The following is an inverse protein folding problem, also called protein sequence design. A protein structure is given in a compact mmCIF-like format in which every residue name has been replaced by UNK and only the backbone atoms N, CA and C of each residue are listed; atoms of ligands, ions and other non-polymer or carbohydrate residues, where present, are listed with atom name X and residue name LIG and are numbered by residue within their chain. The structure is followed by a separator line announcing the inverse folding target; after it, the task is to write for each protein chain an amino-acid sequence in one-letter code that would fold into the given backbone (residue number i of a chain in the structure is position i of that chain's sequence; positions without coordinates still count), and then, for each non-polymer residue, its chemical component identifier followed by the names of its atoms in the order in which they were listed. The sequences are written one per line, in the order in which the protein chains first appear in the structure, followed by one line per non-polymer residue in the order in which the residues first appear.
data_IF_233758965559
#
_entry.id   IF_233758965559
#
_cell.length_a   1.000
_cell.length_b   1.000
_cell.length_c   1.000
_cell.angle_alpha   90.00
_cell.angle_beta   90.00
_cell.angle_gamma   90.00
#
_symmetry.space_group_name_H-M   'P 1'
#
loop_
_entity.id
_entity.type
_entity.pdbx_description
1 polymer ?
#
# COMPACT_ATOMS: atom_id res chain seq x y z
N UNK A 1 -7.77 -13.84 9.33
CA UNK A 1 -7.77 -15.03 9.37
C UNK A 1 -6.04 -15.19 8.77
N UNK A 2 -4.82 -15.23 9.87
CA UNK A 2 -3.62 -16.01 9.41
C UNK A 2 -3.50 -17.29 9.12
N UNK A 3 -2.35 -17.94 9.00
CA UNK A 3 -1.94 -19.29 9.27
C UNK A 3 -1.92 -20.08 8.18
N UNK A 4 -2.46 -19.39 6.56
CA UNK A 4 -2.79 -19.96 5.02
C UNK A 4 -1.93 -20.04 4.10
N UNK A 5 -0.44 -19.13 4.40
CA UNK A 5 0.48 -19.09 3.57
C UNK A 5 0.71 -20.57 2.75
N UNK A 6 1.16 -21.39 3.58
CA UNK A 6 1.42 -22.88 2.90
C UNK A 6 0.52 -23.51 1.93
N UNK A 7 -0.91 -23.64 2.39
CA UNK A 7 -1.93 -24.28 1.95
C UNK A 7 -1.68 -24.84 0.78
N UNK A 8 -0.97 -24.09 -0.09
CA UNK A 8 -1.12 -24.19 -1.27
C UNK A 8 0.18 -25.17 -1.93
N UNK A 9 1.10 -25.52 -0.47
CA UNK A 9 1.79 -26.93 -0.95
C UNK A 9 1.47 -27.71 -0.02
N UNK A 10 0.23 -27.68 0.46
CA UNK A 10 -0.02 -29.03 1.27
C UNK A 10 0.11 -28.86 3.26
N UNK A 11 0.96 -27.82 3.44
CA UNK A 11 1.46 -27.71 4.60
C UNK A 11 0.17 -26.75 5.42
N UNK A 12 -0.63 -27.21 6.31
CA UNK A 12 -1.62 -26.46 7.37
C UNK A 12 -0.61 -25.72 8.54
N UNK A 13 -0.88 -24.44 8.90
CA UNK A 13 -0.40 -24.21 10.36
C UNK A 13 -0.96 -24.58 11.12
N UNK A 14 -0.47 -24.96 12.28
CA UNK A 14 -1.30 -25.39 13.74
C UNK A 14 -1.66 -23.76 14.09
N UNK A 15 -3.04 -23.77 15.36
CA UNK A 15 -3.10 -22.81 15.67
C UNK A 15 -2.65 -23.10 17.32
N UNK A 16 -1.87 -21.95 17.37
CA UNK A 16 -1.37 -21.98 18.85
C UNK A 16 -2.08 -21.15 20.25
N UNK A 17 -1.78 -21.56 21.37
CA UNK A 17 -2.10 -20.41 22.55
C UNK A 17 -1.53 -19.71 22.45
N UNK A 18 -1.98 -18.24 23.85
CA UNK A 18 -1.02 -17.27 23.93
C UNK A 18 0.23 -17.44 24.48
N UNK A 19 0.56 -18.72 25.56
CA UNK A 19 1.83 -19.07 26.20
C UNK A 19 2.96 -19.63 25.08
N UNK A 20 2.47 -20.85 24.24
CA UNK A 20 2.96 -21.06 23.16
C UNK A 20 3.68 -19.88 21.82
N UNK A 21 2.64 -18.61 21.65
CA UNK A 21 2.74 -17.35 21.03
C UNK A 21 3.76 -16.66 21.87
N UNK A 22 3.93 -16.21 23.00
CA UNK A 22 5.22 -15.85 24.18
C UNK A 22 6.32 -16.65 23.70
N UNK A 23 5.98 -17.61 23.50
CA UNK A 23 7.46 -18.62 23.45
C UNK A 23 8.37 -18.36 22.64
N UNK A 24 7.32 -18.85 21.21
CA UNK A 24 7.94 -18.56 19.98
C UNK A 24 8.50 -17.44 19.66
N UNK A 25 8.10 -16.25 20.28
CA UNK A 25 8.13 -14.83 19.83
C UNK A 25 9.37 -14.28 20.80
N UNK A 26 9.59 -14.77 21.96
CA UNK A 26 10.95 -14.71 22.43
C UNK A 26 11.97 -15.60 21.97
N UNK A 27 12.01 -16.61 21.26
CA UNK A 27 12.92 -17.57 20.35
C UNK A 27 13.21 -16.67 19.39
N UNK A 28 12.03 -16.47 18.60
CA UNK A 28 12.76 -15.47 17.29
C UNK A 28 13.39 -14.13 17.48
N UNK A 29 12.66 -13.58 18.22
CA UNK A 29 14.02 -12.54 18.79
C UNK A 29 14.92 -12.58 19.23
N UNK A 30 15.30 -13.50 19.55
CA UNK A 30 16.79 -13.95 20.42
C UNK A 30 17.72 -14.28 19.02
N UNK A 31 16.80 -15.24 18.11
CA UNK A 31 17.67 -15.55 17.24
C UNK A 31 18.17 -15.08 16.09
N UNK A 32 17.76 -13.62 16.27
CA UNK A 32 18.29 -12.27 14.98
C UNK A 32 19.07 -11.52 15.91
N UNK A 33 20.61 -11.07 15.24
CA UNK A 33 21.34 -10.24 15.47
C UNK A 33 20.78 -9.10 16.18
N UNK A 34 21.20 -8.52 17.07
CA UNK A 34 21.01 -7.83 18.24
C UNK A 34 21.12 -5.78 17.21
N UNK A 35 21.74 -6.06 15.87
CA UNK A 35 21.52 -4.84 15.33
C UNK A 35 20.67 -5.05 14.66
N UNK A 36 19.92 -6.17 14.49
CA UNK A 36 18.87 -6.07 13.26
C UNK A 36 17.38 -5.76 14.21
N UNK A 37 16.98 -4.70 13.45
CA UNK A 37 15.92 -3.91 13.77
C UNK A 37 14.18 -4.56 13.35
N UNK A 38 14.07 -5.29 14.44
CA UNK A 38 12.86 -6.11 14.21
C UNK A 38 11.71 -6.29 15.57
N UNK A 39 10.63 -6.15 14.68
CA UNK A 39 9.42 -6.11 15.93
C UNK A 39 8.65 -6.99 15.78
N UNK A 40 8.09 -7.31 16.94
CA UNK A 40 6.58 -8.51 17.17
C UNK A 40 5.34 -8.04 17.01
N UNK A 41 4.75 -7.86 16.28
CA UNK A 41 3.37 -7.07 16.63
C UNK A 41 2.81 -7.10 17.50
N UNK A 42 2.40 -6.28 17.99
CA UNK A 42 1.67 -6.17 19.47
C UNK A 42 -0.17 -6.92 18.91
N UNK A 43 -0.27 -7.56 19.85
CA UNK A 43 -1.71 -8.28 19.58
C UNK A 43 -2.31 -7.58 21.04
N UNK A 44 -3.88 -7.41 20.61
CA UNK A 44 -5.16 -7.92 21.70
C UNK A 44 -4.50 -8.65 22.91
N UNK A 45 -4.94 -8.23 24.16
CA UNK A 45 -4.19 -9.01 25.25
C UNK A 45 -4.96 -9.99 25.36
N UNK A 46 -6.62 -10.34 25.39
CA UNK A 46 -7.32 -10.95 25.38
C UNK A 46 -7.13 -11.86 24.80
N UNK A 47 -6.23 -11.79 23.55
CA UNK A 47 -6.82 -12.76 21.97
C UNK A 47 -5.67 -14.26 23.12
N UNK A 48 -6.77 -15.59 22.99
CA UNK A 48 -5.97 -16.75 23.52
C UNK A 48 -5.75 -17.87 22.48
N UNK A 49 -5.93 -17.50 20.92
CA UNK A 49 -5.93 -18.38 19.97
C UNK A 49 -5.20 -17.55 18.75
N UNK A 50 -3.74 -17.89 18.23
CA UNK A 50 -3.28 -17.44 17.14
C UNK A 50 -3.13 -18.33 15.68
N UNK A 51 -3.41 -18.19 14.86
CA UNK A 51 -3.32 -18.32 13.83
C UNK A 51 -1.44 -18.52 13.25
N UNK A 52 -0.87 -17.03 13.05
CA UNK A 52 0.05 -16.89 12.75
C UNK A 52 0.58 -16.03 13.95
N UNK A 53 2.23 -15.65 13.66
CA UNK A 53 2.78 -14.82 14.07
C UNK A 53 3.58 -13.92 13.14
N UNK A 54 3.17 -12.07 13.42
CA UNK A 54 3.40 -11.04 12.50
C UNK A 54 4.47 -10.16 12.83
N UNK A 55 5.92 -10.68 12.47
CA UNK A 55 7.37 -9.62 12.78
C UNK A 55 7.07 -8.87 11.82
N UNK A 56 7.87 -7.29 12.19
CA UNK A 56 8.13 -6.56 11.31
C UNK A 56 9.82 -6.28 10.95
N UNK A 57 10.46 -6.32 9.91
CA UNK A 57 11.75 -6.31 9.98
C UNK A 57 12.23 -5.25 8.80
N UNK A 58 13.32 -4.73 9.67
CA UNK A 58 14.34 -3.52 8.79
C UNK A 58 14.89 -4.54 7.73
N UNK A 59 14.57 -4.53 6.39
CA UNK A 59 15.42 -5.00 5.69
C UNK A 59 16.69 -4.64 4.94
N UNK A 60 18.00 -5.01 5.03
CA UNK A 60 19.11 -4.54 4.22
C UNK A 60 18.91 -4.13 3.02
N UNK A 61 19.68 -3.31 2.35
CA UNK A 61 19.48 -2.60 0.80
C UNK A 61 20.10 -4.34 0.04
N UNK A 62 19.31 -4.89 -0.76
CA UNK A 62 19.40 -5.70 -1.70
C UNK A 62 19.65 -6.62 -1.22
N UNK A 63 19.40 -6.66 0.05
CA UNK A 63 19.17 -8.31 0.99
C UNK A 63 18.39 -9.34 0.29
N UNK A 64 18.93 -10.62 0.28
CA UNK A 64 18.31 -12.04 0.10
C UNK A 64 17.60 -12.20 1.28
N UNK A 65 16.68 -11.88 1.71
CA UNK A 65 16.41 -11.90 3.40
C UNK A 65 15.58 -13.65 3.28
N UNK A 66 15.41 -14.01 2.34
CA UNK A 66 15.35 -15.54 2.07
C UNK A 66 16.25 -16.43 2.57
N UNK A 67 17.91 -16.26 2.17
CA UNK A 67 18.68 -16.74 2.79
C UNK A 67 18.84 -16.49 3.82
N UNK A 68 19.36 -15.03 4.71
CA UNK A 68 19.20 -14.59 6.32
C UNK A 68 18.38 -15.85 6.91
N UNK A 69 17.14 -15.46 6.21
CA UNK A 69 16.20 -16.89 7.36
C UNK A 69 16.28 -18.39 7.52
N UNK A 70 17.46 -18.75 6.24
CA UNK A 70 17.87 -19.85 6.22
C UNK A 70 18.84 -20.18 6.93
N UNK A 71 19.61 -19.22 7.31
CA UNK A 71 20.71 -19.10 8.35
C UNK A 71 20.20 -19.01 9.40
N UNK A 72 19.11 -18.29 9.81
CA UNK A 72 18.86 -18.06 11.37
C UNK A 72 18.33 -19.93 11.49
N UNK A 73 16.94 -20.00 10.88
CA UNK A 73 16.46 -20.99 11.05
C UNK A 73 16.71 -22.61 10.96
N UNK A 74 17.49 -22.91 9.66
CA UNK A 74 18.02 -23.91 8.95
C UNK A 74 17.97 -23.54 8.06
N UNK A 75 18.62 -24.79 6.90
CA UNK A 75 18.24 -24.60 5.36
C UNK A 75 17.18 -25.48 5.17
N UNK A 76 16.55 -25.98 6.07
CA UNK A 76 15.67 -26.90 5.29
C UNK A 76 14.26 -26.27 5.96
N UNK A 77 14.35 -25.22 6.69
CA UNK A 77 12.90 -23.99 6.34
C UNK A 77 12.07 -24.10 5.24
N UNK A 78 11.08 -23.92 5.66
CA UNK A 78 10.01 -23.97 4.60
C UNK A 78 9.64 -22.34 4.47
N UNK A 79 9.57 -21.59 3.32
CA UNK A 79 9.72 -20.39 3.11
C UNK A 79 8.29 -20.49 1.58
N UNK A 80 8.10 -19.26 1.78
CA UNK A 80 7.11 -18.36 1.25
C UNK A 80 6.76 -17.25 0.84
N UNK A 81 7.07 -16.59 -0.28
CA UNK A 81 7.36 -14.99 -0.24
C UNK A 81 5.96 -14.69 -1.70
N UNK A 82 5.83 -13.12 -0.98
CA UNK A 82 4.37 -12.70 -1.64
C UNK A 82 4.99 -11.29 -1.26
N UNK A 83 5.68 -10.59 -2.24
CA UNK A 83 6.47 -9.23 -2.70
C UNK A 83 6.80 -8.96 -1.05
N UNK A 84 6.09 -8.07 -0.42
CA UNK A 84 7.17 -7.90 0.85
C UNK A 84 7.04 -8.81 2.09
N UNK A 85 5.98 -9.38 2.30
CA UNK A 85 5.94 -10.89 3.19
C UNK A 85 6.50 -11.73 2.55
N UNK A 86 7.67 -12.38 3.38
CA UNK A 86 7.81 -13.32 3.41
C UNK A 86 7.48 -14.47 4.89
N UNK A 87 6.75 -15.56 4.73
CA UNK A 87 6.49 -16.64 6.17
C UNK A 87 7.44 -17.45 5.93
N UNK A 88 7.48 -18.50 6.82
CA UNK A 88 8.10 -19.47 7.66
C UNK A 88 7.09 -20.51 8.16
N UNK A 89 7.44 -22.03 8.01
CA UNK A 89 7.25 -22.74 9.11
C UNK A 89 7.93 -22.79 10.19
N UNK A 90 7.67 -22.33 11.15
CA UNK A 90 8.45 -22.32 12.59
C UNK A 90 7.98 -24.17 13.41
N UNK A 91 8.76 -24.87 13.96
CA UNK A 91 8.83 -25.94 13.88
C UNK A 91 9.38 -26.20 15.69
N UNK A 92 9.54 -25.23 16.59
CA UNK A 92 10.02 -24.94 17.65
C UNK A 92 9.15 -25.48 18.70
N UNK A 93 7.68 -25.46 18.69
CA UNK A 93 6.71 -26.28 19.33
C UNK A 93 6.57 -28.19 18.97
N UNK A 94 6.99 -28.59 19.66
CA UNK A 94 6.51 -30.20 19.08
C UNK A 94 5.07 -30.96 18.76
N UNK A 95 5.21 -31.22 17.47
CA UNK A 95 4.07 -31.55 16.96
C UNK A 95 2.96 -30.26 16.14
N UNK A 96 3.75 -29.10 16.39
CA UNK A 96 2.74 -28.45 15.34
C UNK A 96 4.05 -27.42 14.46
N UNK A 97 3.20 -27.07 13.26
CA UNK A 97 3.62 -26.26 12.76
C UNK A 97 3.21 -24.54 12.54
N UNK A 98 3.91 -23.81 13.03
CA UNK A 98 3.60 -22.57 13.10
C UNK A 98 4.37 -21.44 12.09
N UNK A 99 2.71 -20.71 11.33
CA UNK A 99 3.10 -19.59 10.63
C UNK A 99 3.80 -18.50 11.48
N UNK A 100 5.37 -18.41 11.18
CA UNK A 100 6.11 -16.84 10.97
C UNK A 100 5.66 -15.84 9.90
N UNK A 101 5.51 -14.77 10.65
CA UNK A 101 4.91 -13.68 8.71
C UNK A 101 6.22 -12.74 9.23
N UNK A 102 7.26 -12.46 8.39
CA UNK A 102 8.02 -11.53 8.19
C UNK A 102 7.54 -10.40 6.95
N UNK A 103 7.20 -9.27 7.63
CA UNK A 103 7.02 -8.09 6.58
C UNK A 103 7.91 -7.12 6.53
N UNK A 104 8.72 -6.86 5.55
CA UNK A 104 9.80 -6.76 4.64
C UNK A 104 9.60 -5.16 4.89
N UNK A 105 10.03 -3.63 6.01
CA UNK A 105 10.25 -2.63 5.49
C UNK A 105 11.73 -2.41 4.87
N UNK A 106 11.66 -1.78 3.98
CA UNK A 106 13.37 -1.19 3.51
C UNK A 106 13.48 0.39 3.12
N UNK A 107 12.86 1.11 4.11
CA UNK A 107 13.23 2.13 4.55
C UNK A 107 13.33 2.65 5.88
N UNK A 108 13.90 2.90 6.73
CA UNK A 108 14.30 2.99 8.31
C UNK A 108 13.59 4.34 8.47
N UNK A 109 13.14 5.23 8.22
CA UNK A 109 12.79 6.52 8.07
C UNK A 109 10.98 6.22 8.20
N UNK A 110 10.80 4.88 7.81
CA UNK A 110 9.17 4.47 7.89
C UNK A 110 9.34 3.16 8.68
N UNK A 111 10.31 2.46 9.41
CA UNK A 111 10.20 1.36 10.17
C UNK A 111 8.92 1.30 11.48
N UNK A 112 9.69 2.48 11.93
CA UNK A 112 8.74 2.43 13.65
C UNK A 112 6.68 3.19 12.97
N UNK A 113 6.88 3.67 11.83
CA UNK A 113 5.50 4.48 11.41
C UNK A 113 4.99 3.00 10.98
N UNK A 114 5.34 1.50 10.20
CA UNK A 114 4.98 0.45 10.16
C UNK A 114 4.51 -0.10 11.28
N UNK A 115 5.53 -0.11 12.44
CA UNK A 115 5.47 -1.40 13.68
C UNK A 115 4.34 -0.62 14.10
N UNK A 116 4.23 0.64 14.69
CA UNK A 116 3.11 1.12 15.27
C UNK A 116 1.68 0.70 14.31
N UNK A 117 1.36 1.04 13.24
CA UNK A 117 0.47 1.11 12.34
C UNK A 117 0.18 -0.69 12.33
N UNK A 118 1.14 -1.20 12.28
CA UNK A 118 0.50 -3.14 12.37
C UNK A 118 0.51 -3.75 13.55
N UNK A 119 0.42 -2.97 14.29
CA UNK A 119 0.06 -2.92 16.25
C UNK A 119 -1.34 -3.46 16.18
N UNK A 120 -1.57 -4.14 17.12
CA UNK A 120 -3.08 -4.28 17.90
C UNK A 120 -3.93 -4.93 16.84
N UNK A 121 -3.99 -5.69 15.94
CA UNK A 121 -4.52 -6.89 15.00
C UNK A 121 -5.16 -5.45 13.81
N UNK A 122 -6.31 -5.94 13.18
CA UNK A 122 -7.56 -4.91 12.24
C UNK A 122 -7.71 -3.42 12.98
N UNK A 123 -6.79 -3.05 14.04
CA UNK A 123 -7.04 -1.55 14.04
C UNK A 123 -6.36 -0.76 13.01
N UNK A 124 -5.84 -0.43 12.27
CA UNK A 124 -5.01 0.20 11.21
C UNK A 124 -5.88 0.35 10.15
N UNK A 125 -6.22 -1.01 9.58
CA UNK A 125 -7.00 -0.79 8.65
C UNK A 125 -8.90 -0.42 8.75
N UNK A 126 -8.95 -0.64 10.17
CA UNK A 126 -10.71 0.55 10.52
C UNK A 126 -9.92 1.81 10.80
N UNK A 127 -9.08 2.05 11.66
CA UNK A 127 -8.60 3.45 11.36
C UNK A 127 -8.15 4.52 10.30
N UNK A 128 -7.35 3.46 9.48
CA UNK A 128 -7.29 3.52 8.10
C UNK A 128 -9.05 4.21 6.93
N UNK A 129 -10.23 3.28 7.32
CA UNK A 129 -11.25 3.40 6.94
C UNK A 129 -11.81 4.73 7.33
N UNK A 130 -11.65 4.95 8.46
CA UNK A 130 -12.22 6.25 9.54
C UNK A 130 -11.67 7.39 8.95
N UNK A 131 -9.93 7.42 9.08
CA UNK A 131 -9.59 8.81 8.26
C UNK A 131 -9.82 9.04 6.75
N UNK A 132 -10.41 7.71 6.08
CA UNK A 132 -10.08 8.01 4.80
C UNK A 132 -11.56 8.53 4.23
N UNK A 133 -12.74 8.03 5.35
CA UNK A 133 -14.42 8.40 4.90
C UNK A 133 -14.83 9.23 5.75
N UNK A 134 -14.42 9.60 6.90
CA UNK A 134 -14.89 10.19 7.92
C UNK A 134 -14.75 11.78 8.07
N UNK A 135 -12.97 12.28 8.13
CA UNK A 135 -12.25 13.08 7.77
C UNK A 135 -12.66 13.75 6.50
N UNK A 136 -13.78 14.48 5.96
CA UNK A 136 -13.99 14.95 4.83
C UNK A 136 -12.66 15.98 4.69
N UNK A 137 -12.87 16.26 3.75
CA UNK A 137 -11.76 17.36 3.49
C UNK A 137 -11.77 17.26 1.81
N UNK A 138 -11.41 18.71 1.49
CA UNK A 138 -12.00 19.57 -0.02
C UNK A 138 -11.03 18.36 -1.23
N UNK A 139 -11.21 18.78 -2.37
CA UNK A 139 -10.50 17.99 -3.61
C UNK A 139 -9.77 16.88 -3.20
N UNK A 140 -10.48 15.75 -2.56
CA UNK A 140 -9.39 14.65 -2.00
C UNK A 140 -9.74 13.58 -0.86
N UNK A 141 -8.72 12.86 -0.54
CA UNK A 141 -9.34 12.39 0.68
C UNK A 141 -8.08 12.20 1.84
N UNK A 142 -8.21 11.50 3.23
CA UNK A 142 -6.67 11.39 3.66
C UNK A 142 -6.44 9.98 3.33
N UNK A 143 -5.57 9.56 3.36
CA UNK A 143 -5.09 8.25 3.46
C UNK A 143 -4.16 7.92 4.05
N UNK A 144 -4.16 6.63 5.59
CA UNK A 144 -3.29 6.15 6.12
C UNK A 144 -2.26 5.19 5.59
N UNK A 145 -1.43 5.18 5.72
CA UNK A 145 -0.45 3.72 4.57
C UNK A 145 0.47 3.33 5.89
N UNK A 146 1.30 1.98 4.82
CA UNK A 146 2.01 1.33 5.87
C UNK A 146 3.45 2.29 6.47
N UNK A 147 3.25 3.55 5.91
CA UNK A 147 4.76 4.86 5.88
C UNK A 147 4.58 5.94 6.05
N UNK A 148 3.14 6.11 5.81
CA UNK A 148 2.65 8.06 6.31
C UNK A 148 1.07 8.34 6.25
N UNK A 149 0.88 9.35 6.96
CA UNK A 149 -0.27 9.93 6.66
C UNK A 149 -0.16 11.09 5.16
N UNK A 150 -1.03 10.82 4.34
CA UNK A 150 -1.28 11.46 2.86
C UNK A 150 -2.09 11.88 2.53
N UNK A 151 -2.20 13.03 1.68
CA UNK A 151 -3.29 13.73 1.32
C UNK A 151 -3.70 13.23 -0.41
N UNK A 152 -4.14 12.51 -0.99
CA UNK A 152 -4.60 11.98 -1.63
C UNK A 152 -5.70 12.68 -2.77
N UNK A 153 -5.24 13.80 -3.36
CA UNK A 153 -5.29 15.20 -3.97
C UNK A 153 -6.23 14.15 -5.68
N UNK A 154 -7.32 14.08 -5.95
CA UNK A 154 -8.34 14.01 -6.87
C UNK A 154 -7.72 15.08 -8.30
N UNK A 155 -7.38 14.30 -9.08
CA UNK A 155 -7.11 15.55 -10.47
C UNK A 155 -8.46 15.94 -10.85
N UNK A 156 -8.81 16.60 -11.62
CA UNK A 156 -9.78 17.10 -12.92
C UNK A 156 -10.04 16.00 -14.20
N UNK A 157 -8.84 16.24 -14.48
CA UNK A 157 -8.66 15.10 -16.02
C UNK A 157 -9.02 14.16 -15.82
N UNK A 158 -9.04 13.11 -15.20
CA UNK A 158 -9.37 11.94 -14.71
C UNK A 158 -10.73 11.28 -13.96
N UNK A 159 -11.69 12.46 -14.30
CA UNK A 159 -13.07 11.73 -13.47
C UNK A 159 -13.27 11.72 -11.95
N UNK A 160 -11.40 11.77 -11.41
CA UNK A 160 -11.05 11.45 -9.95
C UNK A 160 -10.76 10.06 -9.71
N UNK A 161 -9.93 9.42 -11.09
CA UNK A 161 -9.68 7.87 -11.02
C UNK A 161 -8.25 8.00 -10.93
N UNK A 162 -7.73 9.26 -11.01
CA UNK A 162 -5.94 9.37 -11.14
C UNK A 162 -5.96 10.64 -9.81
N UNK A 163 -5.07 10.16 -8.99
CA UNK A 163 -4.81 10.81 -7.85
C UNK A 163 -3.24 11.30 -7.59
N UNK A 164 -2.66 12.15 -7.39
CA UNK A 164 -1.38 12.12 -6.69
C UNK A 164 -1.46 12.06 -4.95
N UNK A 165 -0.39 12.06 -4.75
CA UNK A 165 -0.63 11.60 -3.15
C UNK A 165 0.65 12.88 -2.52
N UNK A 166 -0.01 13.51 -1.63
CA UNK A 166 1.23 14.52 -1.14
C UNK A 166 1.24 13.86 0.83
N UNK A 167 2.67 13.96 0.93
CA UNK A 167 3.02 13.01 2.46
C UNK A 167 2.50 14.30 3.21
N UNK A 168 1.58 13.77 4.40
CA UNK A 168 1.75 14.88 5.46
C UNK A 168 2.47 14.44 7.28
N UNK A 169 2.37 13.70 7.53
CA UNK A 169 3.56 13.09 8.62
C UNK A 169 4.00 11.62 7.52
N UNK A 170 5.06 11.22 8.67
CA UNK A 170 5.98 10.08 8.46
C UNK A 170 5.61 9.72 10.17
N UNK A 171 5.45 10.42 10.88
CA UNK A 171 5.43 9.94 12.45
C UNK A 171 4.05 9.69 12.55
N UNK A 172 3.74 8.05 13.54
CA UNK A 172 2.59 7.71 13.13
C UNK A 172 1.71 8.20 14.12
N UNK A 173 2.18 8.79 15.46
CA UNK A 173 1.91 9.45 16.10
C UNK A 173 1.16 11.12 16.26
N UNK A 174 2.02 11.58 15.14
CA UNK A 174 1.51 12.93 15.30
C UNK A 174 0.31 12.52 13.68
N UNK A 175 0.44 11.62 13.20
CA UNK A 175 -0.69 11.29 12.10
C UNK A 175 -2.21 11.01 12.88
N UNK A 176 -1.76 10.27 14.06
CA UNK A 176 -2.65 9.97 14.96
C UNK A 176 -3.51 11.70 15.62
N UNK A 177 -2.47 12.03 16.50
CA UNK A 177 -3.13 13.54 16.55
C UNK A 177 -3.65 14.16 15.95
N UNK A 178 -2.94 14.90 14.79
CA UNK A 178 -3.41 15.69 13.66
C UNK A 178 -5.06 14.48 13.26
N UNK A 179 -5.20 13.37 12.97
CA UNK A 179 -6.80 12.83 12.67
C UNK A 179 -7.45 13.17 13.70
N UNK A 180 -7.36 13.55 14.90
CA UNK A 180 -8.13 14.11 16.26
C UNK A 180 -8.30 12.38 17.05
N UNK A 181 -7.35 11.96 16.81
CA UNK A 181 -7.58 10.72 17.92
C UNK A 181 -6.25 10.80 19.02
N UNK A 182 -6.78 10.43 20.67
CA UNK A 182 -5.59 10.36 21.87
C UNK A 182 -4.73 9.48 21.38
N UNK A 183 -3.78 9.75 21.14
CA UNK A 183 -2.49 9.21 20.92
C UNK A 183 -1.81 8.16 21.95
N UNK A 184 -2.40 8.64 23.65
CA UNK A 184 -1.89 8.13 24.60
C UNK A 184 -3.14 6.82 25.27
N UNK A 185 -4.40 6.75 24.51
CA UNK A 185 -5.04 5.63 24.91
C UNK A 185 -4.01 4.79 23.81
N UNK A 186 -3.84 5.27 22.62
CA UNK A 186 -3.11 4.23 21.33
C UNK A 186 -1.72 3.51 22.30
N UNK A 187 -0.75 4.30 22.70
CA UNK A 187 0.15 4.21 23.63
C UNK A 187 0.14 3.01 24.67
N UNK A 188 -1.00 3.16 25.44
CA UNK A 188 -1.50 2.47 26.39
C UNK A 188 -1.52 1.06 26.00
N UNK A 189 -2.23 1.10 24.55
CA UNK A 189 -2.57 -0.82 24.18
C UNK A 189 -3.78 -1.12 24.65
N UNK A 190 -4.36 -1.97 23.92
CA UNK A 190 -5.60 -2.84 23.86
C UNK A 190 -5.62 -4.28 24.45
N UNK A 191 -6.89 -4.57 25.30
CA UNK A 191 -7.28 -5.46 26.00
C UNK A 191 -7.78 -6.30 24.94
N UNK A 192 -9.03 -5.20 24.58
CA UNK A 192 -9.68 -5.89 24.03
C UNK A 192 -10.30 -5.40 22.74
N UNK A 193 -11.29 -5.94 21.63
CA UNK A 193 -11.56 -5.47 20.49
C UNK A 193 -12.63 -4.51 20.63
N UNK A 194 -13.81 -4.46 22.06
CA UNK A 194 -14.42 -3.03 22.48
C UNK A 194 -13.78 -1.67 22.63
N UNK A 195 -12.07 -2.43 23.28
CA UNK A 195 -11.38 -1.20 23.82
C UNK A 195 -10.67 -0.28 22.26
N UNK A 196 -10.65 -1.15 21.46
CA UNK A 196 -10.00 -0.94 20.61
C UNK A 196 -11.57 0.06 19.51
N UNK A 197 -12.63 -0.20 19.65
CA UNK A 197 -13.89 -0.14 19.01
C UNK A 197 -14.50 1.55 19.96
N UNK A 198 -14.40 1.09 20.89
CA UNK A 198 -14.10 2.56 21.61
C UNK A 198 -12.73 3.69 21.39
N UNK A 199 -11.74 3.34 21.16
CA UNK A 199 -10.95 4.22 20.91
C UNK A 199 -11.61 4.88 19.13
N UNK A 200 -11.71 4.29 18.30
CA UNK A 200 -11.60 4.39 17.06
C UNK A 200 -12.86 5.21 17.28
N UNK A 201 -13.66 5.08 18.03
CA UNK A 201 -15.46 5.79 17.69
C UNK A 201 -15.11 7.29 18.55
N UNK A 202 -14.42 7.24 19.89
CA UNK A 202 -13.91 8.30 20.12
C UNK A 202 -13.27 9.49 19.19
N UNK A 203 -13.73 9.74 18.42
CA UNK A 203 -13.66 10.51 17.68
C UNK A 203 -13.98 11.73 17.22
N UNK A 204 -13.69 13.34 16.99
CA UNK A 204 -14.77 14.17 16.95
C UNK A 204 -15.27 13.95 15.21
N UNK A 205 -14.62 13.73 14.69
CA UNK A 205 -15.15 13.18 13.16
C UNK A 205 -15.60 12.23 12.75
N UNK A 206 -15.82 11.21 13.62
CA UNK A 206 -16.34 9.79 13.20
C UNK A 206 -17.72 10.18 13.19
N UNK A 207 -18.23 9.32 12.02
CA UNK A 207 -19.44 9.23 11.46
C UNK A 207 -20.35 8.08 11.28
N UNK A 208 -21.13 7.63 12.15
CA UNK A 208 -21.05 5.97 12.17
C UNK A 208 -22.12 5.72 10.19
N UNK A 209 -23.09 7.07 10.14
CA UNK A 209 -23.45 7.01 8.76
C UNK A 209 -23.30 6.66 7.59
N UNK A 210 -21.67 6.82 7.66
CA UNK A 210 -21.15 7.01 6.60
C UNK A 210 -20.88 5.35 6.36
N UNK A 211 -20.51 4.61 7.37
CA UNK A 211 -20.26 2.79 7.79
C UNK A 211 -22.07 2.02 7.12
N UNK A 212 -23.18 2.78 7.62
CA UNK A 212 -24.41 2.40 7.30
C UNK A 212 -24.70 2.17 5.85
N UNK A 213 -24.24 3.60 5.19
CA UNK A 213 -24.66 3.93 3.44
C UNK A 213 -23.38 2.72 2.98
N UNK A 214 -22.36 2.53 3.46
CA UNK A 214 -21.64 1.57 2.76
C UNK A 214 -22.27 0.38 3.01
N UNK A 215 -22.68 0.01 4.25
CA UNK A 215 -23.28 -1.42 4.41
C UNK A 215 -25.07 -1.75 2.92
N UNK A 216 -25.21 -0.55 2.79
CA UNK A 216 -26.59 -0.37 2.07
C UNK A 216 -26.15 -0.82 -0.05
N UNK A 217 -25.11 0.06 -0.11
CA UNK A 217 -23.95 -0.11 -1.36
C UNK A 217 -23.29 -1.10 -1.73
N UNK A 218 -22.72 -1.86 -0.36
CA UNK A 218 -21.77 -2.88 -1.12
C UNK A 218 -22.28 -3.82 -0.71
N UNK A 219 -22.55 -4.95 -1.32
CA UNK A 219 -22.42 -7.05 -0.95
C UNK A 219 -21.08 -6.85 0.25
N UNK A 220 -21.52 -7.22 0.95
CA UNK A 220 -20.76 -8.26 1.57
C UNK A 220 -18.96 -8.99 1.01
N UNK A 221 -18.22 -7.81 0.79
CA UNK A 221 -17.17 -8.23 0.18
C UNK A 221 -16.03 -9.59 0.79
N UNK A 222 -15.98 -10.59 -0.04
CA UNK A 222 -14.81 -11.45 0.09
C UNK A 222 -13.75 -11.19 1.72
N UNK A 223 -13.66 -10.26 1.46
CA UNK A 223 -12.57 -9.66 2.36
C UNK A 223 -12.94 -9.07 3.89
N UNK A 224 -14.44 -8.32 3.86
CA UNK A 224 -14.93 -8.60 5.15
C UNK A 224 -15.04 -9.90 5.78
N UNK A 225 -15.51 -10.85 5.40
CA UNK A 225 -15.71 -12.52 5.51
C UNK A 225 -14.74 -12.78 6.18
N UNK A 226 -13.33 -12.24 5.72
CA UNK A 226 -12.59 -12.92 6.20
C UNK A 226 -11.36 -12.22 7.78
N UNK A 227 -12.20 -11.31 7.94
CA UNK A 227 -11.42 -10.96 8.95
C UNK A 227 -12.63 -10.54 10.57
N UNK A 228 -12.50 -11.02 11.71
CA UNK A 228 -13.79 -10.37 12.71
C UNK A 228 -13.70 -9.55 13.36
N UNK A 229 -12.78 -9.11 13.51
CA UNK A 229 -12.75 -7.83 14.24
C UNK A 229 -13.67 -6.56 13.50
N UNK A 230 -12.96 -6.19 12.27
CA UNK A 230 -13.61 -5.54 11.07
C UNK A 230 -15.34 -5.64 11.10
N UNK A 231 -15.48 -7.34 10.97
CA UNK A 231 -16.94 -7.47 10.79
C UNK A 231 -17.77 -6.68 12.76
N UNK A 232 -17.13 -7.23 13.70
CA UNK A 232 -17.49 -6.96 14.83
C UNK A 232 -17.29 -5.37 15.02
N UNK A 233 -16.92 -4.55 14.25
CA UNK A 233 -16.85 -3.56 14.34
C UNK A 233 -18.07 -2.75 13.85
N UNK A 234 -18.93 -3.24 12.29
CA UNK A 234 -19.52 -3.07 11.88
C UNK A 234 -20.66 -3.02 12.40
N UNK A 235 -20.97 -3.89 13.12
CA UNK A 235 -21.94 -4.54 14.36
C UNK A 235 -22.30 -3.56 15.03
N UNK A 236 -21.29 -3.30 15.86
CA UNK A 236 -20.87 -2.04 17.35
C UNK A 236 -21.22 -0.61 16.19
N UNK A 237 -20.86 0.10 15.19
CA UNK A 237 -21.49 1.06 14.43
C UNK A 237 -22.82 1.01 14.41
N UNK A 238 -23.20 0.20 14.15
CA UNK A 238 -24.85 0.04 14.02
C UNK A 238 -25.52 0.32 14.76
N UNK A 239 -24.83 0.17 16.08
CA UNK A 239 -25.56 0.17 17.42
C UNK A 239 -25.28 1.42 17.79
N UNK A 240 -24.81 2.72 17.24
CA UNK A 240 -24.51 3.50 17.46
C UNK A 240 -25.42 4.95 17.37
N UNK A 241 -26.01 4.38 16.22
CA UNK A 241 -27.06 5.18 15.57
C UNK A 241 -28.14 6.13 16.31
N UNK A 242 -28.46 7.32 16.47
CA UNK A 242 -28.38 8.41 15.15
C UNK A 242 -27.27 9.82 15.33
N UNK A 243 -26.94 10.45 14.16
CA UNK A 243 -26.00 11.03 13.93
C UNK A 243 -25.73 11.97 14.86
N UNK A 244 -24.21 12.33 15.38
CA UNK A 244 -23.93 13.60 16.00
C UNK A 244 -23.91 14.86 14.66
N UNK A 245 -23.81 16.08 15.56
CA UNK A 245 -23.28 16.70 14.05
C UNK A 245 -21.91 16.72 14.03
N UNK A 246 -21.55 16.60 13.02
CA UNK A 246 -19.86 16.71 12.76
C UNK A 246 -18.93 17.76 12.42
N UNK A 247 -18.21 18.43 13.26
CA UNK A 247 -17.01 19.39 12.38
C UNK A 247 -16.64 19.04 11.40
N UNK A 248 -16.33 20.23 10.50
CA UNK A 248 -15.11 19.74 9.34
C UNK A 248 -14.18 19.49 10.06
N UNK A 249 -12.99 18.93 9.28
CA UNK A 249 -12.18 18.37 9.59
C UNK A 249 -11.44 19.82 9.00
N UNK A 250 -10.24 20.44 9.98
CA UNK A 250 -9.66 21.63 9.97
C UNK A 250 -8.21 21.33 8.79
N UNK A 251 -7.99 20.86 7.86
CA UNK A 251 -7.31 20.25 7.19
C UNK A 251 -5.88 21.10 6.79
N UNK A 252 -6.23 22.69 6.59
CA UNK A 252 -5.80 23.59 5.99
C UNK A 252 -5.04 24.38 7.31
N UNK A 253 -5.64 24.32 8.60
CA UNK A 253 -5.37 25.12 9.70
C UNK A 253 -4.51 24.37 10.73
N UNK A 254 -4.43 22.37 10.42
CA UNK A 254 -3.44 21.58 10.89
C UNK A 254 -1.82 21.80 10.04
N UNK A 255 -2.52 21.64 8.27
CA UNK A 255 -1.34 21.69 7.46
C UNK A 255 -1.37 23.43 6.53
N UNK A 256 -0.88 24.32 7.01
CA UNK A 256 -0.96 25.36 5.85
C UNK A 256 -0.20 25.74 5.19
N UNK A 257 0.75 25.19 4.69
CA UNK A 257 1.72 24.76 3.57
C UNK A 257 0.63 24.07 2.31
N UNK A 258 0.27 22.99 2.71
CA UNK A 258 -0.77 21.77 1.92
C UNK A 258 -1.78 22.97 0.82
N UNK A 259 -2.58 24.19 0.67
CA UNK A 259 -2.84 24.57 -0.14
C UNK A 259 -1.77 25.01 -1.13
N UNK A 260 -0.42 25.29 -1.02
CA UNK A 260 0.47 26.18 -1.91
C UNK A 260 0.93 24.28 -2.82
N UNK A 261 1.39 23.15 -1.48
CA UNK A 261 1.59 22.12 -2.50
C UNK A 261 0.14 21.56 -3.38
N UNK A 262 -0.48 21.95 -3.06
CA UNK A 262 -1.61 21.43 -3.72
C UNK A 262 -1.83 21.89 -5.31
N UNK A 263 -1.46 23.79 -4.79
CA UNK A 263 -1.76 23.84 -6.55
C UNK A 263 -0.45 23.80 -7.16
N UNK A 264 0.93 23.79 -6.69
CA UNK A 264 2.16 23.55 -7.22
C UNK A 264 1.69 22.00 -7.89
N UNK A 265 1.26 21.09 -7.10
CA UNK A 265 0.86 19.65 -7.33
C UNK A 265 0.05 19.72 -8.72
N UNK A 266 -0.97 20.80 -8.57
CA UNK A 266 -1.63 20.56 -10.05
C UNK A 266 -1.16 21.25 -11.01
N UNK A 267 -0.42 22.19 -11.22
CA UNK A 267 0.47 22.56 -11.93
C UNK A 267 1.23 21.12 -12.74
N UNK A 268 2.00 21.29 -11.80
CA UNK A 268 3.36 20.06 -12.24
C UNK A 268 1.81 19.00 -12.83
N UNK A 269 1.36 18.38 -12.79
CA UNK A 269 0.31 17.21 -13.52
C UNK A 269 -0.29 17.40 -14.58
N UNK A 270 -0.57 19.35 -14.68
CA UNK A 270 -1.15 19.93 -15.92
C UNK A 270 -0.43 19.68 -16.74
N UNK A 271 0.97 20.66 -16.48
CA UNK A 271 2.02 20.56 -17.50
C UNK A 271 2.41 19.56 -18.23
N UNK A 272 2.54 18.63 -16.97
CA UNK A 272 2.80 17.18 -17.82
C UNK A 272 2.01 16.44 -18.88
N UNK A 273 0.95 16.92 -17.98
CA UNK A 273 -0.57 16.46 -19.62
C UNK A 273 -0.71 17.05 -20.53
N UNK A 274 -0.61 18.49 -20.51
CA UNK A 274 -0.18 19.26 -21.49
C UNK A 274 0.89 18.52 -22.52
N UNK A 275 2.22 18.58 -22.03
CA UNK A 275 3.54 17.86 -22.45
C UNK A 275 2.99 16.58 -23.26
N UNK A 276 2.75 15.52 -22.51
CA UNK A 276 2.32 14.36 -22.83
C UNK A 276 1.35 14.52 -23.87
N UNK A 277 -0.17 15.16 -24.05
CA UNK A 277 -1.20 15.28 -25.23
C UNK A 277 0.00 16.11 -26.41
N UNK A 278 0.65 17.09 -26.61
CA UNK A 278 1.45 17.65 -27.45
C UNK A 278 2.46 16.28 -28.08
N UNK A 279 3.23 15.53 -27.20
CA UNK A 279 3.83 14.62 -27.97
C UNK A 279 2.96 13.47 -28.18
N UNK A 280 1.87 13.18 -28.31
CA UNK A 280 1.22 12.07 -28.23
C UNK A 280 0.58 12.31 -29.61
N UNK A 281 -0.08 13.30 -29.65
CA UNK A 281 -0.77 14.41 -31.03
C UNK A 281 -0.05 14.10 -32.33
N UNK A 282 1.75 14.50 -31.93
CA UNK A 282 2.74 14.63 -33.62
C UNK A 282 3.31 12.61 -33.28
N UNK A 283 3.50 12.08 -32.17
CA UNK A 283 3.80 10.76 -32.17
C UNK A 283 3.56 9.72 -31.46
N UNK A 284 2.45 8.53 -31.30
CA UNK A 284 2.06 7.73 -30.74
C UNK A 284 2.32 6.08 -31.70
N UNK A 285 2.03 5.16 -30.96
CA UNK A 285 1.76 3.81 -31.74
C UNK A 285 0.33 3.39 -32.80
N UNK A 286 -0.61 4.18 -32.65
CA UNK A 286 -1.48 4.24 -33.42
C UNK A 286 -0.72 5.14 -34.65
N UNK A 287 -0.29 6.29 -34.23
CA UNK A 287 0.09 6.80 -35.82
C UNK A 287 0.82 5.97 -36.48
N UNK A 288 1.94 5.67 -35.48
CA UNK A 288 2.97 4.96 -36.70
C UNK A 288 2.61 3.58 -37.24
N UNK A 289 1.21 3.29 -36.61
CA UNK A 289 0.74 1.99 -37.26
C UNK A 289 -0.33 2.06 -38.95
N UNK A 290 -0.96 3.20 -38.72
CA UNK A 290 -1.60 3.89 -39.71
C UNK A 290 -0.73 4.36 -40.84
N UNK A 291 0.48 4.71 -40.27
CA UNK A 291 1.27 5.23 -41.49
C UNK A 291 2.17 3.73 -42.24
N UNK A 292 2.45 3.07 -41.38
CA UNK A 292 3.15 1.77 -42.11
C UNK A 292 2.58 0.73 -42.10
N UNK A 293 1.31 0.61 -41.85
CA UNK A 293 0.90 -0.73 -41.99
C UNK A 293 1.18 -2.15 -40.29
N UNK A 294 2.10 -1.72 -40.12
CA UNK A 294 2.78 -2.53 -39.01
C UNK A 294 1.97 -3.25 -38.08
N UNK A 295 2.27 -4.71 -38.34
CA UNK A 295 1.38 -5.72 -37.51
C UNK A 295 1.58 -5.53 -36.40
N UNK A 296 0.62 -5.72 -35.42
CA UNK A 296 0.51 -5.84 -33.61
C UNK A 296 2.05 -6.37 -33.09
N UNK A 297 2.12 -7.65 -33.18
CA UNK A 297 3.41 -8.10 -33.18
C UNK A 297 4.79 -7.38 -33.22
N UNK A 298 4.52 -6.42 -34.58
CA UNK A 298 6.12 -6.17 -34.19
C UNK A 298 6.21 -4.48 -33.93
N UNK A 299 5.00 -4.48 -33.72
CA UNK A 299 4.45 -3.04 -33.02
C UNK A 299 5.90 -2.44 -32.09
N UNK A 300 6.01 -3.10 -30.73
CA UNK A 300 6.74 -3.09 -29.49
C UNK A 300 8.38 -2.87 -29.76
N UNK A 301 8.76 -3.79 -31.01
CA UNK A 301 9.93 -3.67 -31.54
C UNK A 301 10.19 -2.49 -32.35
N UNK A 302 9.46 -1.90 -33.03
CA UNK A 302 9.65 -0.60 -33.78
C UNK A 302 9.36 0.65 -32.94
N UNK A 303 8.31 0.89 -32.20
CA UNK A 303 8.53 1.72 -30.96
C UNK A 303 9.82 1.86 -30.16
N UNK A 304 10.35 0.65 -29.84
CA UNK A 304 11.50 0.50 -28.74
C UNK A 304 12.53 0.86 -29.99
N UNK A 305 12.79 0.76 -31.26
CA UNK A 305 13.97 1.30 -32.03
C UNK A 305 13.54 2.84 -32.24
N UNK A 306 12.21 3.35 -32.33
CA UNK A 306 12.33 4.53 -32.76
C UNK A 306 12.35 5.68 -31.32
N UNK A 307 12.03 4.96 -30.06
CA UNK A 307 12.42 5.87 -28.67
C UNK A 307 13.84 5.90 -28.36
N UNK A 308 14.53 4.80 -29.12
CA UNK A 308 15.44 4.33 -28.73
C UNK A 308 17.02 5.10 -29.19
N UNK A 309 16.37 5.70 -30.75
CA UNK A 309 16.74 6.43 -31.98
C UNK A 309 17.88 7.47 -31.43
N UNK A 310 17.30 8.17 -30.39
CA UNK A 310 17.28 9.62 -30.02
C UNK A 310 17.76 9.95 -28.23
N UNK A 311 18.34 10.26 -27.70
CA UNK A 311 18.40 10.42 -26.58
C UNK A 311 17.38 11.82 -25.85
N UNK A 312 16.30 11.70 -25.03
CA UNK A 312 15.40 12.01 -24.73
C UNK A 312 14.28 12.18 -25.93
N UNK A 313 13.78 11.32 -26.65
CA UNK A 313 13.25 11.35 -27.45
C UNK A 313 12.30 12.20 -27.35
N UNK A 314 11.38 11.97 -26.18
CA UNK A 314 10.38 12.57 -25.66
C UNK A 314 10.74 14.90 -25.80
N UNK A 315 11.49 14.43 -25.33
CA UNK A 315 12.06 16.56 -25.61
C UNK A 315 12.28 16.39 -27.02
N UNK A 316 12.70 15.79 -27.85
CA UNK A 316 12.53 16.04 -29.55
C UNK A 316 11.38 15.90 -30.24
N UNK A 317 10.08 15.23 -29.50
CA UNK A 317 8.86 15.23 -30.15
C UNK A 317 8.32 16.41 -29.73
N UNK A 318 8.66 16.59 -28.27
CA UNK A 318 7.92 17.83 -27.57
C UNK A 318 8.28 19.12 -28.19
N UNK A 319 9.50 19.13 -28.56
CA UNK A 319 9.62 20.44 -29.35
C UNK A 319 10.18 20.79 -30.96
N UNK A 320 10.21 19.59 -32.12
CA UNK A 320 9.74 19.34 -33.18
C UNK A 320 8.59 19.69 -33.63
N UNK A 321 8.63 19.88 -35.14
CA UNK A 321 7.72 19.78 -36.02
C UNK A 321 7.12 18.74 -36.03
N UNK A 322 5.69 18.38 -36.81
CA UNK A 322 5.25 17.04 -36.97
C UNK A 322 5.97 16.29 -38.09
N UNK A 323 6.27 17.26 -39.40
CA UNK A 323 7.31 17.09 -40.36
C UNK A 323 8.95 16.59 -40.26
N UNK A 324 9.23 17.44 -38.93
CA UNK A 324 10.65 17.11 -38.63
C UNK A 324 10.55 15.69 -37.77
N UNK A 325 9.45 15.24 -36.68
CA UNK A 325 9.55 14.12 -36.17
C UNK A 325 9.27 13.00 -37.33
N UNK A 326 8.38 13.00 -37.94
CA UNK A 326 7.73 11.97 -39.21
C UNK A 326 9.17 11.32 -40.01
N UNK A 327 10.06 13.09 -40.28
CA UNK A 327 11.49 12.44 -41.42
C UNK A 327 11.93 11.87 -40.92
N UNK A 328 12.13 12.01 -39.31
CA UNK A 328 13.27 10.96 -38.54
C UNK A 328 12.50 9.91 -38.51
N UNK A 329 11.52 9.77 -38.20
CA UNK A 329 10.68 8.29 -38.03
C UNK A 329 10.93 7.32 -39.03
N UNK A 330 10.68 7.97 -40.46
CA UNK A 330 10.80 7.71 -41.97
C UNK A 330 12.25 7.01 -42.38
N UNK A 331 13.00 7.52 -41.88
CA UNK A 331 14.47 7.41 -41.82
C UNK A 331 14.59 6.09 -41.52
N UNK A 332 14.45 6.05 -39.75
CA UNK A 332 14.78 4.69 -39.29
C UNK A 332 13.88 3.60 -39.69
N UNK A 333 12.45 3.79 -40.85
CA UNK A 333 11.36 2.81 -41.03
C UNK A 333 12.00 2.33 -43.34
N UNK A 334 12.59 3.51 -43.87
CA UNK A 334 13.04 3.50 -44.70
C UNK A 334 14.54 2.28 -44.76
N UNK A 335 15.03 2.19 -43.75
CA UNK A 335 16.34 1.19 -43.76
C UNK A 335 15.84 -0.22 -43.91
N UNK A 336 14.55 -0.52 -43.47
CA UNK A 336 13.57 -1.45 -43.62
C UNK A 336 13.07 -2.26 -44.35
N UNK A 337 12.46 -1.81 -45.40
CA UNK A 337 12.14 -1.94 -46.44
C UNK A 337 13.22 -2.59 -47.91
N UNK A 338 14.42 -2.41 -47.32
CA UNK A 338 16.00 -3.29 -48.20
C UNK A 338 15.46 -4.40 -47.83
N UNK A 339 15.36 -4.88 -46.77
CA UNK A 339 15.49 -6.78 -46.12
C UNK A 339 13.94 -7.21 -46.59
N UNK A 340 13.31 -7.01 -47.24
CA UNK A 340 11.99 -8.26 -48.08
C UNK A 340 12.42 -8.68 -48.59
N UNK A 341 12.37 -10.25 -49.24
CA UNK A 341 12.12 -10.85 -49.86
C UNK A 341 13.43 -11.84 -50.47
N UNK A 342 13.74 -12.72 -49.79
CA UNK A 342 14.35 -13.82 -50.87
C UNK A 342 13.48 -14.75 -50.20
N UNK A 343 13.13 -15.56 -50.96
CA UNK A 343 11.73 -16.64 -50.42
C UNK A 343 11.81 -17.54 -49.04
#
# INVERSE_FOLDING_TARGET
MGGNAFLSIGVKASRINREEYNVIVADVLQRFPKHRQLHACQELREKKDFGDIDFIVLREPREDFSSTLRQIFGKDVLINKNSHFISIIYNGIEGKNVQVDFICVDDAGTFEFSCHLLDWNDTSCILGEIISRCLKVPEGRLKLCDKALKYQLYLPHDNGRKHQEIVLSTNFYEALEVTGFKVEVYKKGFGTAEEVFAFLTDNTYFDPQVYVDFALNSHKTKQMQKRSMRTSFFEHVESLAPVRALEAFPLFEIFPDLPAKIEATKKAVGDAYERKKAITSKFNGHLVRERYSVLPEHMRARMKMIVTSKPQWEDFVFGATEEEVWKHVDELMVGVHGSGNVV
#
